data_IF_109745758401
#
_entry.id   IF_109745758401
#
_cell.length_a   1.000
_cell.length_b   1.000
_cell.length_c   1.000
_cell.angle_alpha   90.00
_cell.angle_beta   90.00
_cell.angle_gamma   90.00
#
_symmetry.space_group_name_H-M   'P 1'
#
loop_
_entity.id
_entity.type
_entity.pdbx_description
1 polymer ?
#
# COMPACT_ATOMS: atom_id res chain seq x y z
N UNK A 1 -3.82 -6.45 10.93
CA UNK A 1 -4.53 -5.21 9.96
C UNK A 1 -4.55 -3.89 10.63
N UNK A 2 -4.39 -2.56 10.55
CA UNK A 2 -4.26 -1.48 11.37
C UNK A 2 -4.57 -0.87 10.48
N UNK A 3 -5.86 -0.24 10.58
CA UNK A 3 -6.20 1.34 9.74
C UNK A 3 -5.53 2.35 10.66
N UNK A 4 -4.30 2.86 10.04
CA UNK A 4 -3.69 4.04 10.56
C UNK A 4 -3.68 4.94 10.21
N UNK A 5 -4.56 5.17 8.99
CA UNK A 5 -5.07 6.55 8.79
C UNK A 5 -6.36 6.80 8.24
N UNK A 6 -6.55 8.68 8.15
CA UNK A 6 -7.74 8.82 7.25
C UNK A 6 -7.94 8.16 6.60
N UNK A 7 -9.70 7.82 6.65
CA UNK A 7 -10.47 8.13 7.26
C UNK A 7 -10.43 6.99 8.62
N UNK A 8 -9.94 6.23 8.60
CA UNK A 8 -10.27 4.82 9.89
C UNK A 8 -11.58 4.54 9.58
N UNK A 9 -12.04 3.03 8.82
CA UNK A 9 -12.79 2.42 8.16
C UNK A 9 -14.21 2.05 9.28
N UNK A 10 -13.58 1.71 10.24
CA UNK A 10 -14.03 1.18 10.94
C UNK A 10 -14.71 1.81 12.57
N UNK A 11 -13.94 3.10 12.68
CA UNK A 11 -13.57 4.08 13.82
C UNK A 11 -14.46 5.26 14.22
N UNK A 12 -15.01 5.38 15.47
CA UNK A 12 -15.27 7.02 15.33
C UNK A 12 -13.93 7.48 15.41
N UNK A 13 -14.03 8.91 14.58
CA UNK A 13 -12.75 9.70 14.54
C UNK A 13 -13.72 10.96 14.08
N UNK A 14 -12.50 11.96 13.60
CA UNK A 14 -12.63 12.95 12.95
C UNK A 14 -13.68 13.07 11.75
N UNK A 15 -13.27 12.47 10.82
CA UNK A 15 -14.03 11.59 9.79
C UNK A 15 -15.35 10.85 9.40
N UNK A 16 -16.06 10.58 10.62
CA UNK A 16 -16.49 10.13 10.81
C UNK A 16 -17.55 9.85 12.40
N UNK A 17 -18.34 10.12 12.70
CA UNK A 17 -19.41 9.23 14.09
C UNK A 17 -19.64 7.98 13.81
N UNK A 18 -19.81 7.22 14.56
CA UNK A 18 -20.27 5.71 14.77
C UNK A 18 -20.99 5.76 15.38
N UNK A 19 -22.52 6.35 15.19
CA UNK A 19 -23.82 7.09 15.89
C UNK A 19 -24.97 6.00 15.23
N UNK A 20 -24.78 5.26 14.40
CA UNK A 20 -25.75 4.33 13.27
C UNK A 20 -24.94 2.75 13.78
N UNK A 21 -23.98 2.50 14.90
CA UNK A 21 -24.10 1.44 15.49
C UNK A 21 -25.01 0.85 16.38
N UNK A 22 -25.86 1.93 17.17
CA UNK A 22 -26.67 1.38 18.05
C UNK A 22 -28.27 2.00 17.34
N UNK A 23 -29.28 1.27 17.87
CA UNK A 23 -30.65 2.06 17.70
C UNK A 23 -31.00 3.70 18.30
N UNK A 24 -31.53 4.16 17.70
CA UNK A 24 -31.81 5.72 18.26
C UNK A 24 -31.84 6.02 19.53
N UNK A 25 -32.59 5.00 20.08
CA UNK A 25 -33.45 4.84 21.15
C UNK A 25 -32.72 3.91 22.50
N UNK A 26 -31.38 2.76 22.26
CA UNK A 26 -31.27 2.38 22.27
C UNK A 26 -30.02 3.01 23.56
N UNK A 27 -30.63 2.30 25.04
CA UNK A 27 -30.25 3.05 26.30
C UNK A 27 -28.55 2.76 26.31
N UNK A 28 -27.55 2.55 25.76
CA UNK A 28 -26.12 2.38 25.87
C UNK A 28 -26.07 3.60 25.13
N UNK A 29 -26.73 4.53 24.07
CA UNK A 29 -26.32 5.61 23.79
C UNK A 29 -26.03 7.14 25.20
N UNK A 30 -26.54 6.42 26.25
CA UNK A 30 -26.43 7.21 27.48
C UNK A 30 -25.56 7.16 27.95
N UNK A 31 -24.80 5.72 28.02
CA UNK A 31 -23.92 5.31 28.97
C UNK A 31 -22.44 6.57 28.56
N UNK A 32 -21.74 6.64 29.61
CA UNK A 32 -20.57 7.66 29.31
C UNK A 32 -19.48 7.15 28.26
N UNK A 33 -19.01 5.58 28.19
CA UNK A 33 -18.09 5.42 27.09
C UNK A 33 -18.25 5.71 25.32
N UNK A 34 -19.73 5.90 25.65
CA UNK A 34 -20.46 6.24 23.86
C UNK A 34 -20.79 7.88 24.16
N UNK A 35 -20.79 8.61 25.07
CA UNK A 35 -20.71 9.91 24.80
C UNK A 35 -19.30 10.72 24.83
N UNK A 36 -18.34 10.54 25.47
CA UNK A 36 -16.89 10.99 25.48
C UNK A 36 -15.76 10.08 25.19
N UNK A 37 -16.11 9.57 23.28
CA UNK A 37 -15.56 8.83 22.75
C UNK A 37 -14.50 9.69 22.52
N UNK A 38 -12.78 9.17 22.40
CA UNK A 38 -11.96 10.31 21.98
C UNK A 38 -12.20 9.25 19.89
N UNK A 39 -11.45 10.20 19.33
CA UNK A 39 -10.87 9.20 18.10
C UNK A 39 -9.96 8.74 17.83
N UNK A 40 -10.09 7.82 16.90
CA UNK A 40 -9.16 6.67 16.40
C UNK A 40 -7.48 7.67 16.26
N UNK A 41 -7.68 9.21 15.67
CA UNK A 41 -6.58 9.97 15.59
C UNK A 41 -5.26 9.92 16.52
N UNK A 42 -6.02 9.41 17.79
CA UNK A 42 -5.67 9.87 19.29
C UNK A 42 -4.69 8.32 19.83
N UNK A 43 -5.76 7.41 19.21
CA UNK A 43 -5.02 6.03 19.49
C UNK A 43 -4.03 5.64 18.29
N UNK A 44 -4.38 6.11 17.19
CA UNK A 44 -3.13 5.61 16.08
C UNK A 44 -1.63 6.16 16.19
N UNK A 45 -1.67 7.95 17.09
CA UNK A 45 -0.48 8.66 17.06
C UNK A 45 0.10 8.56 18.40
N UNK A 46 -0.75 8.37 19.73
CA UNK A 46 0.11 8.59 21.03
C UNK A 46 0.10 7.00 20.90
N UNK A 47 -0.43 5.92 20.54
CA UNK A 47 -0.35 4.58 21.38
C UNK A 47 0.17 3.86 19.76
N UNK A 48 -0.58 3.88 18.75
CA UNK A 48 -0.04 2.65 17.69
C UNK A 48 1.16 2.76 17.06
N UNK A 49 1.33 4.03 16.86
CA UNK A 49 2.54 4.22 16.05
C UNK A 49 4.35 4.59 16.81
N UNK A 50 3.64 4.83 17.86
CA UNK A 50 5.05 5.10 18.84
C UNK A 50 5.27 3.62 19.56
N UNK A 51 4.55 2.90 19.90
CA UNK A 51 5.02 1.48 19.75
C UNK A 51 5.23 1.20 18.89
N UNK A 52 4.79 0.74 17.28
CA UNK A 52 5.72 -0.12 16.42
C UNK A 52 6.86 0.16 16.09
N UNK A 53 6.91 1.76 15.91
CA UNK A 53 8.57 2.38 16.32
C UNK A 53 9.45 1.73 17.10
N UNK A 54 8.86 1.98 18.46
CA UNK A 54 9.74 0.82 19.70
C UNK A 54 10.02 -0.96 19.40
N UNK A 55 8.90 -0.92 18.97
CA UNK A 55 8.94 -2.15 18.29
C UNK A 55 10.09 -2.72 17.12
N UNK A 56 10.36 -1.92 16.61
CA UNK A 56 10.99 -1.51 15.15
C UNK A 56 12.57 -1.66 15.75
N UNK A 57 12.41 -0.29 17.04
CA UNK A 57 13.81 -0.53 17.27
C UNK A 57 14.70 -1.73 18.40
N UNK A 58 13.71 -1.95 18.94
CA UNK A 58 13.91 -3.53 19.83
C UNK A 58 13.97 -4.76 18.84
N UNK A 59 13.60 -4.82 17.84
CA UNK A 59 13.72 -6.09 17.00
C UNK A 59 15.41 -5.94 16.10
N UNK A 60 15.21 -4.46 15.89
CA UNK A 60 16.57 -3.98 14.75
C UNK A 60 18.13 -4.16 16.35
N UNK A 61 17.76 -4.02 17.49
CA UNK A 61 18.49 -3.96 17.77
C UNK A 61 19.23 -5.77 18.21
N UNK A 62 18.03 -6.31 18.50
CA UNK A 62 17.80 -7.43 19.06
C UNK A 62 18.73 -8.62 17.76
N UNK A 63 18.75 -8.22 16.71
CA UNK A 63 19.24 -8.46 15.13
C UNK A 63 20.40 -8.26 14.80
N UNK A 64 21.14 -7.38 15.97
CA UNK A 64 22.31 -6.44 15.95
C UNK A 64 23.32 -7.14 16.52
N UNK A 65 24.28 -7.88 16.39
CA UNK A 65 25.42 -8.73 17.17
C UNK A 65 26.48 -7.71 16.54
N UNK A 66 27.08 -7.15 17.70
CA UNK A 66 28.17 -5.95 17.20
C UNK A 66 28.30 -5.20 16.22
N UNK A 67 29.25 -5.47 15.29
CA UNK A 67 28.95 -5.20 14.02
C UNK A 67 28.14 -5.71 12.78
N UNK A 68 27.61 -6.77 12.86
CA UNK A 68 26.93 -7.55 11.96
C UNK A 68 25.18 -7.53 12.36
N UNK A 69 24.37 -7.63 11.47
CA UNK A 69 23.03 -7.23 11.83
C UNK A 69 22.62 -8.72 11.00
N UNK A 70 22.03 -9.80 11.54
CA UNK A 70 21.71 -11.15 11.54
C UNK A 70 20.22 -10.91 11.04
N UNK A 71 19.69 -12.22 9.86
CA UNK A 71 18.69 -12.63 9.81
C UNK A 71 17.72 -11.27 9.08
N UNK A 72 19.27 -10.27 8.00
CA UNK A 72 18.35 -9.25 7.47
C UNK A 72 17.28 -9.52 6.55
N UNK A 73 17.54 -10.38 5.45
CA UNK A 73 16.30 -10.91 4.92
C UNK A 73 14.60 -10.26 5.65
N UNK A 74 15.00 -10.53 6.59
CA UNK A 74 13.26 -10.30 7.77
C UNK A 74 13.28 -8.93 7.87
N UNK A 75 14.43 -7.88 7.28
CA UNK A 75 13.85 -6.79 7.93
C UNK A 75 13.51 -6.25 6.50
N UNK A 76 15.35 -6.57 5.56
CA UNK A 76 14.99 -5.92 4.18
C UNK A 76 13.47 -7.12 2.92
N UNK A 77 12.64 -7.63 3.62
CA UNK A 77 11.68 -8.31 3.21
C UNK A 77 10.35 -7.22 3.39
N UNK A 78 10.64 -6.42 4.61
CA UNK A 78 9.50 -5.51 4.74
C UNK A 78 9.29 -4.39 3.51
N UNK A 79 10.55 -4.02 3.12
CA UNK A 79 10.71 -3.40 1.67
C UNK A 79 10.16 -3.96 0.47
N UNK A 80 11.15 -5.58 0.21
CA UNK A 80 10.48 -6.11 -1.01
C UNK A 80 9.38 -6.98 -1.03
N UNK A 81 8.37 -7.01 0.37
CA UNK A 81 7.56 -8.23 0.06
C UNK A 81 6.36 -7.37 0.96
N UNK A 82 5.45 -8.08 0.92
CA UNK A 82 3.97 -7.58 1.45
C UNK A 82 3.82 -8.38 2.69
N UNK A 83 4.80 -8.24 3.49
CA UNK A 83 4.34 -9.07 4.91
C UNK A 83 3.37 -8.94 5.67
N UNK A 84 3.07 -7.33 5.73
CA UNK A 84 1.99 -7.01 6.53
C UNK A 84 1.16 -5.75 5.77
N UNK A 85 -0.03 -5.76 5.87
CA UNK A 85 -1.12 -4.76 5.37
C UNK A 85 -1.70 -3.82 6.12
N UNK A 86 -1.85 -2.58 5.70
CA UNK A 86 -2.73 -1.68 6.17
C UNK A 86 -3.94 -1.54 5.23
N UNK A 87 -5.12 -0.78 5.19
CA UNK A 87 -6.57 -0.58 4.42
C UNK A 87 -6.51 0.51 4.72
N UNK A 88 -6.99 1.11 3.39
CA UNK A 88 -7.26 2.68 3.12
C UNK A 88 -8.49 2.77 2.95
N UNK A 89 -8.92 3.57 2.33
CA UNK A 89 -9.98 4.22 2.43
C UNK A 89 -10.60 5.25 1.22
N UNK A 90 -10.93 6.16 0.36
CA UNK A 90 -11.40 7.76 -0.05
C UNK A 90 -11.81 8.30 1.19
N UNK A 91 -11.51 10.05 1.49
CA UNK A 91 -11.88 9.98 2.72
C UNK A 91 -13.68 10.36 2.25
N UNK A 92 -14.05 9.92 1.15
CA UNK A 92 -15.44 10.61 0.79
C UNK A 92 -16.72 9.29 1.43
N UNK A 93 -17.58 9.23 1.34
CA UNK A 93 -18.89 8.40 2.73
C UNK A 93 -19.19 7.83 1.29
N UNK A 94 -19.29 7.00 1.28
CA UNK A 94 -20.64 6.05 0.27
C UNK A 94 -22.13 6.73 -0.01
N UNK A 95 -22.28 7.24 1.14
CA UNK A 95 -23.62 7.70 1.10
C UNK A 95 -24.00 9.37 0.48
N UNK A 96 -22.41 9.77 0.37
CA UNK A 96 -22.28 11.08 -0.74
C UNK A 96 -22.21 10.54 -2.02
N UNK A 97 -21.97 9.88 -3.07
CA UNK A 97 -21.73 9.30 -3.64
C UNK A 97 -23.10 9.64 -4.39
N UNK A 98 -22.77 10.66 -5.89
CA UNK A 98 -23.68 10.39 -6.68
C UNK A 98 -22.91 11.23 -7.94
N UNK A 99 -23.67 11.59 -9.05
CA UNK A 99 -23.19 11.79 -10.38
C UNK A 99 -22.89 13.54 -10.50
N UNK A 100 -21.79 13.59 -10.53
CA UNK A 100 -21.20 15.19 -10.41
C UNK A 100 -20.18 15.43 -9.24
N UNK A 101 -20.18 14.67 -8.04
CA UNK A 101 -19.77 14.36 -6.71
C UNK A 101 -17.87 13.56 -7.02
N UNK A 102 -17.17 14.51 -6.81
CA UNK A 102 -15.50 13.70 -7.33
C UNK A 102 -15.36 12.79 -6.05
N UNK A 103 -15.02 11.55 -6.36
CA UNK A 103 -14.67 10.77 -5.62
C UNK A 103 -13.01 10.51 -5.81
N UNK A 104 -12.50 10.98 -4.52
CA UNK A 104 -11.13 11.05 -4.55
C UNK A 104 -10.52 9.61 -4.02
N UNK A 105 -9.52 8.82 -4.95
CA UNK A 105 -8.84 7.66 -4.79
C UNK A 105 -7.87 7.72 -3.94
N UNK A 106 -7.27 6.84 -3.02
CA UNK A 106 -6.42 6.57 -2.42
C UNK A 106 -5.04 6.47 -3.16
N UNK A 107 -4.28 7.91 -3.16
CA UNK A 107 -2.87 7.61 -4.31
C UNK A 107 -2.12 6.64 -3.60
N UNK A 108 -1.86 5.94 -2.53
CA UNK A 108 -1.35 4.65 -2.05
C UNK A 108 -1.44 3.80 -2.48
N UNK A 109 -2.68 3.52 -2.93
CA UNK A 109 -3.51 2.57 -4.30
C UNK A 109 -2.26 2.44 -5.63
N UNK A 110 -1.89 3.27 -5.98
CA UNK A 110 -1.24 3.46 -6.91
C UNK A 110 -0.03 3.57 -7.12
N UNK A 111 0.57 4.22 -6.08
CA UNK A 111 2.05 4.10 -5.61
C UNK A 111 2.41 4.82 -4.35
N UNK A 112 3.58 3.64 -3.91
CA UNK A 112 3.55 3.88 -2.42
C UNK A 112 4.21 5.28 -1.78
N UNK A 113 3.27 6.20 -1.59
CA UNK A 113 4.07 7.80 -1.34
C UNK A 113 4.28 7.74 -0.13
N UNK A 114 3.86 7.12 0.85
CA UNK A 114 4.86 6.83 2.29
C UNK A 114 6.41 6.65 2.20
N UNK A 115 6.31 5.44 1.52
CA UNK A 115 8.19 5.28 1.13
C UNK A 115 8.47 6.47 0.50
N UNK A 116 8.20 6.86 -0.99
CA UNK A 116 8.66 7.41 -2.30
C UNK A 116 8.73 8.80 -2.06
N UNK A 117 8.03 8.91 -1.36
CA UNK A 117 7.30 10.95 -1.07
C UNK A 117 7.94 11.05 0.17
N UNK A 118 7.36 10.65 0.88
CA UNK A 118 7.21 10.85 2.56
C UNK A 118 8.97 10.72 3.26
N UNK A 119 9.39 9.30 3.12
CA UNK A 119 10.52 8.95 3.47
C UNK A 119 11.87 9.44 2.59
N UNK A 120 11.56 8.83 0.87
CA UNK A 120 12.75 9.51 0.49
C UNK A 120 13.03 10.58 -0.51
N UNK A 121 12.14 11.59 -0.01
CA UNK A 121 11.73 12.96 -0.95
C UNK A 121 11.64 13.20 -2.12
N UNK A 122 11.21 12.23 -3.24
CA UNK A 122 11.03 12.46 -4.60
C UNK A 122 9.50 13.34 -4.01
N UNK A 123 9.52 13.90 -5.13
CA UNK A 123 8.69 15.12 -4.94
C UNK A 123 7.88 15.11 -6.88
N UNK A 124 7.71 14.31 -7.42
CA UNK A 124 6.56 14.78 -8.62
C UNK A 124 5.51 15.33 -8.88
N UNK A 125 5.62 16.08 -9.72
CA UNK A 125 4.13 16.80 -9.68
C UNK A 125 3.01 16.11 -10.30
N UNK A 126 2.29 15.71 -9.10
CA UNK A 126 1.42 14.74 -9.27
C UNK A 126 -0.16 15.39 -8.81
N UNK A 127 -1.22 14.86 -9.71
CA UNK A 127 -2.44 15.29 -9.20
C UNK A 127 -3.05 13.97 -8.41
N UNK A 128 -4.24 14.09 -7.50
CA UNK A 128 -4.63 12.83 -6.94
C UNK A 128 -5.80 12.29 -8.30
N UNK A 129 -6.02 10.80 -8.51
CA UNK A 129 -6.66 10.69 -9.10
C UNK A 129 -8.12 10.36 -8.58
N UNK A 130 -9.13 11.00 -9.14
CA UNK A 130 -10.22 11.20 -9.09
C UNK A 130 -11.60 10.98 -10.05
N UNK A 131 -12.75 10.17 -9.51
CA UNK A 131 -13.51 9.98 -10.32
C UNK A 131 -15.02 9.95 -10.39
N UNK A 132 -15.24 10.63 -11.34
CA UNK A 132 -17.06 10.81 -10.95
C UNK A 132 -17.80 9.72 -9.99
N UNK A 133 -18.68 10.56 -8.95
CA UNK A 133 -19.57 9.42 -8.60
C UNK A 133 -20.50 8.85 -9.47
N UNK A 134 -20.94 8.99 -10.35
CA UNK A 134 -21.36 8.27 -11.13
C UNK A 134 -21.04 7.46 -12.07
N UNK A 135 -19.93 7.33 -12.52
CA UNK A 135 -19.07 6.49 -12.94
C UNK A 135 -18.64 5.73 -11.42
N UNK A 136 -18.75 5.62 -10.47
CA UNK A 136 -18.24 4.99 -9.79
C UNK A 136 -19.45 3.85 -8.74
N UNK A 137 -20.72 4.86 -8.88
CA UNK A 137 -21.61 4.33 -8.44
C UNK A 137 -22.34 2.96 -9.73
N UNK A 138 -21.99 3.27 -10.95
CA UNK A 138 -22.34 2.26 -12.05
C UNK A 138 -21.35 1.14 -11.75
N UNK A 139 -20.14 1.49 -11.13
CA UNK A 139 -19.04 0.34 -10.85
C UNK A 139 -20.08 -0.72 -9.88
N UNK A 140 -20.41 -0.25 -8.82
CA UNK A 140 -21.23 -0.37 -7.87
C UNK A 140 -22.22 -1.45 -8.04
N UNK A 141 -22.69 -1.38 -8.89
CA UNK A 141 -24.41 -1.80 -9.90
C UNK A 141 -23.59 -3.08 -10.56
N UNK A 142 -22.69 -2.72 -11.59
CA UNK A 142 -21.88 -3.95 -12.42
C UNK A 142 -21.24 -5.20 -12.13
N UNK A 143 -20.98 -4.53 -11.19
CA UNK A 143 -19.78 -5.77 -9.94
C UNK A 143 -20.64 -5.87 -9.17
N UNK A 144 -22.18 -6.21 -8.49
CA UNK A 144 -23.04 -5.78 -7.46
C UNK A 144 -22.46 -5.88 -6.15
N UNK A 145 -21.62 -4.78 -6.02
CA UNK A 145 -20.97 -4.91 -4.44
C UNK A 145 -21.37 -5.14 -3.49
N UNK A 146 -21.36 -5.74 -2.44
CA UNK A 146 -21.91 -5.57 -0.82
C UNK A 146 -20.83 -5.69 -0.09
N UNK A 147 -21.26 -5.65 1.65
CA UNK A 147 -20.44 -5.96 2.41
C UNK A 147 -21.36 -7.17 2.91
N UNK A 148 -21.30 -8.45 3.70
CA UNK A 148 -21.57 -9.39 3.83
C UNK A 148 -20.90 -10.43 5.01
N UNK A 149 -21.31 -10.72 6.45
CA UNK A 149 -21.04 -11.29 7.13
C UNK A 149 -20.85 -13.06 6.85
N UNK A 150 -21.58 -13.19 6.07
CA UNK A 150 -22.36 -14.54 5.61
C UNK A 150 -23.69 -15.14 5.69
N UNK A 151 -24.38 -13.84 6.61
CA UNK A 151 -25.52 -13.93 6.96
C UNK A 151 -26.46 -13.16 6.35
N UNK A 152 -26.07 -11.66 6.46
CA UNK A 152 -26.47 -10.48 6.33
C UNK A 152 -25.86 -10.19 5.08
N UNK A 153 -26.15 -9.89 3.83
CA UNK A 153 -26.01 -8.66 2.90
C UNK A 153 -26.19 -7.56 2.24
N UNK A 154 -25.69 -6.33 2.45
CA UNK A 154 -25.53 -4.98 2.20
C UNK A 154 -25.17 -4.94 1.06
N UNK A 155 -26.42 -4.05 -0.10
CA UNK A 155 -25.89 -3.28 -1.40
C UNK A 155 -24.56 -2.37 -1.03
N UNK A 156 -24.05 -2.25 -1.58
CA UNK A 156 -23.41 -0.83 -1.97
C UNK A 156 -21.76 -1.03 -1.20
N UNK A 157 -20.94 -0.07 -1.25
CA UNK A 157 -19.56 -0.47 -0.31
C UNK A 157 -19.56 -0.20 1.06
N UNK A 158 -18.45 0.13 1.71
CA UNK A 158 -18.26 0.37 3.14
C UNK A 158 -18.57 1.51 3.37
N UNK A 159 -18.74 1.97 4.39
CA UNK A 159 -18.83 3.08 5.20
C UNK A 159 -17.94 4.41 4.18
N UNK A 160 -16.91 4.58 4.03
CA UNK A 160 -16.03 5.21 3.01
C UNK A 160 -15.83 4.46 2.02
N UNK A 161 -15.19 5.37 0.94
CA UNK A 161 -15.55 4.68 -0.60
C UNK A 161 -14.42 3.65 -0.80
N UNK A 162 -14.02 2.77 -1.58
CA UNK A 162 -12.68 2.10 -2.49
C UNK A 162 -12.06 1.36 -1.22
N UNK A 163 -12.50 1.39 -0.31
CA UNK A 163 -11.37 0.27 0.67
C UNK A 163 -10.52 -0.12 0.16
N UNK A 164 -9.41 -0.63 0.08
CA UNK A 164 -7.96 -1.22 -0.35
C UNK A 164 -7.08 -1.47 0.33
N UNK A 165 -5.95 -2.60 0.33
CA UNK A 165 -5.42 -2.78 0.84
C UNK A 165 -3.87 -2.02 0.43
N UNK A 166 -3.02 -0.99 1.55
CA UNK A 166 -1.74 -0.43 0.99
C UNK A 166 -0.63 -1.48 1.82
N UNK A 167 0.64 -0.57 1.93
CA UNK A 167 1.70 -0.73 2.78
C UNK A 167 1.43 -0.21 4.13
N UNK A 168 1.94 -1.22 4.81
CA UNK A 168 1.64 -1.04 6.38
C UNK A 168 2.70 0.23 6.80
N UNK A 169 2.37 0.39 7.74
CA UNK A 169 3.02 1.87 8.64
C UNK A 169 4.51 1.15 9.25
N UNK A 170 4.17 -0.48 9.74
CA UNK A 170 5.72 -0.84 9.88
C UNK A 170 6.90 -1.01 9.52
N UNK A 171 6.27 -1.30 7.70
CA UNK A 171 7.41 -1.16 6.59
C UNK A 171 7.48 -0.12 6.77
N UNK A 172 6.84 0.91 6.69
CA UNK A 172 7.63 2.53 6.84
C UNK A 172 8.92 2.81 7.56
N UNK A 173 8.37 1.97 8.74
CA UNK A 173 8.87 2.49 10.37
C UNK A 173 10.64 1.55 9.89
N UNK A 174 10.25 0.46 9.57
CA UNK A 174 11.97 -0.25 8.58
C UNK A 174 12.51 0.31 8.02
N UNK A 175 11.72 1.44 6.87
CA UNK A 175 12.78 1.77 6.06
C UNK A 175 13.38 2.92 6.59
N UNK A 176 12.66 3.68 7.40
CA UNK A 176 13.07 5.34 8.23
C UNK A 176 14.31 4.47 8.96
N UNK A 177 14.24 3.37 9.60
CA UNK A 177 15.34 2.96 10.76
C UNK A 177 16.73 2.87 9.72
N UNK A 178 16.67 1.55 8.89
CA UNK A 178 17.36 1.14 7.67
C UNK A 178 17.91 2.40 7.12
N UNK A 179 17.52 3.97 6.85
CA UNK A 179 18.59 4.95 6.42
C UNK A 179 18.71 5.90 7.61
N UNK A 180 18.27 5.78 8.77
CA UNK A 180 18.53 6.41 9.32
C UNK A 180 19.99 5.97 10.12
N UNK A 181 20.07 4.77 10.22
CA UNK A 181 21.20 4.12 10.70
C UNK A 181 22.45 3.77 9.68
N UNK A 182 21.86 4.62 8.50
CA UNK A 182 23.11 4.23 6.96
C UNK A 182 23.38 2.80 6.84
N UNK A 183 22.39 1.99 6.82
CA UNK A 183 22.10 0.34 6.84
C UNK A 183 22.15 0.26 5.15
N UNK A 184 21.06 1.31 4.63
CA UNK A 184 21.04 1.51 3.32
C UNK A 184 21.41 2.92 2.77
N UNK A 185 21.83 2.92 1.28
CA UNK A 185 21.39 4.70 1.03
C UNK A 185 19.78 4.82 0.64
N UNK A 186 19.36 5.97 0.63
CA UNK A 186 18.25 6.31 0.02
C UNK A 186 17.77 6.03 -1.47
N UNK A 187 19.44 6.10 -2.57
CA UNK A 187 19.43 5.26 -4.15
C UNK A 187 19.22 4.23 -3.99
N UNK A 188 19.80 3.14 -3.48
CA UNK A 188 19.16 1.57 -2.87
C UNK A 188 17.72 1.77 -2.44
N UNK A 189 17.15 2.38 -1.61
CA UNK A 189 15.74 2.13 -1.52
C UNK A 189 14.93 2.50 -2.41
N UNK A 190 15.09 3.64 -2.87
CA UNK A 190 14.86 4.07 -4.15
C UNK A 190 14.86 3.14 -5.45
N UNK A 191 15.84 2.64 -6.11
CA UNK A 191 15.59 1.57 -7.04
C UNK A 191 15.38 0.41 -6.75
N UNK A 192 14.75 0.02 -5.59
CA UNK A 192 14.48 -1.25 -5.13
C UNK A 192 12.39 -1.20 -5.15
N UNK A 193 12.13 0.05 -4.25
CA UNK A 193 11.26 0.62 -4.97
C UNK A 193 10.35 0.64 -5.88
N UNK A 194 11.16 1.31 -6.78
CA UNK A 194 11.31 1.56 -7.88
C UNK A 194 10.90 0.63 -9.20
N UNK A 195 10.45 -0.89 -8.24
CA UNK A 195 11.00 -1.88 -9.41
C UNK A 195 9.49 -2.05 -9.08
N UNK A 196 8.66 -2.23 -10.04
CA UNK A 196 6.96 -2.83 -9.88
C UNK A 196 6.53 -1.64 -8.91
N UNK A 197 6.63 -0.41 -9.54
CA UNK A 197 6.20 1.21 -8.67
C UNK A 197 4.77 1.02 -8.61
N UNK A 198 3.83 0.92 -9.42
CA UNK A 198 2.98 1.08 -9.70
C UNK A 198 1.88 -0.38 -9.03
N UNK A 199 2.21 -1.18 -8.11
CA UNK A 199 2.06 -2.22 -7.62
C UNK A 199 2.74 -2.30 -6.02
N UNK A 200 2.34 -1.51 -5.30
CA UNK A 200 2.76 -0.99 -4.01
C UNK A 200 2.62 -2.16 -3.13
N UNK A 201 1.46 -2.66 -3.11
CA UNK A 201 1.54 -4.38 -2.23
C UNK A 201 1.11 -5.83 -4.01
N UNK A 202 1.75 -6.07 -2.89
CA UNK A 202 1.94 -7.73 -3.81
C UNK A 202 2.53 -8.24 -4.74
N UNK A 203 3.50 -7.13 -5.03
CA UNK A 203 4.87 -6.91 -6.14
C UNK A 203 5.16 -8.49 -6.28
N UNK A 204 5.15 -9.58 -7.43
CA UNK A 204 5.70 -10.15 -7.23
C UNK A 204 7.33 -10.26 -7.58
N UNK A 205 7.34 -9.34 -8.76
CA UNK A 205 8.52 -8.87 -9.47
C UNK A 205 9.29 -8.65 -8.15
N UNK A 206 9.17 -7.41 -7.55
CA UNK A 206 10.02 -6.69 -5.90
C UNK A 206 10.25 -8.03 -5.21
N UNK A 207 9.81 -8.85 -4.78
CA UNK A 207 9.48 -9.79 -4.14
C UNK A 207 10.73 -10.66 -4.30
N UNK A 208 10.64 -11.13 -5.59
CA UNK A 208 12.03 -11.91 -6.69
C UNK A 208 13.17 -11.48 -5.96
N UNK A 209 13.30 -10.10 -5.70
CA UNK A 209 14.78 -9.72 -5.29
C UNK A 209 14.71 -10.25 -4.20
N UNK A 210 14.13 -10.65 -3.30
CA UNK A 210 14.55 -10.98 -1.90
C UNK A 210 16.20 -11.77 -1.81
N UNK A 211 15.90 -12.74 -2.95
CA UNK A 211 17.07 -14.16 -2.85
C UNK A 211 18.14 -13.38 -2.92
N UNK A 212 18.92 -12.08 -3.35
CA UNK A 212 20.12 -11.57 -3.52
C UNK A 212 19.95 -10.91 -2.04
N UNK A 213 19.18 -11.05 -0.79
CA UNK A 213 19.47 -10.54 0.13
C UNK A 213 20.46 -11.42 1.50
N UNK A 214 21.31 -11.09 1.58
CA UNK A 214 22.68 -12.08 2.00
C UNK A 214 21.57 -12.26 3.64
N UNK A 215 22.17 -13.14 4.13
CA UNK A 215 21.29 -14.11 5.66
C UNK A 215 22.10 -12.60 6.58
N UNK A 216 22.42 -12.14 6.57
CA UNK A 216 23.80 -11.14 7.33
C UNK A 216 24.83 -10.54 6.56
N UNK A 217 24.73 -9.09 7.39
CA UNK A 217 25.20 -8.11 6.72
C UNK A 217 25.69 -6.86 7.64
N UNK A 218 26.91 -6.73 7.00
CA UNK A 218 28.28 -5.61 8.61
C UNK A 218 27.63 -4.35 8.23
N UNK A 219 27.62 -3.55 9.39
CA UNK A 219 27.43 -2.25 9.58
C UNK A 219 28.65 -1.64 9.40
N UNK A 220 29.72 -1.59 8.24
CA UNK A 220 30.77 -0.64 7.72
C UNK A 220 30.24 0.61 7.03
N UNK A 221 29.40 0.52 6.72
CA UNK A 221 28.84 1.63 5.71
C UNK A 221 27.79 1.14 5.29
N UNK A 222 26.26 2.03 4.32
CA UNK A 222 25.56 2.35 3.44
C UNK A 222 26.08 1.42 1.94
N UNK A 223 27.47 1.90 1.62
CA UNK A 223 28.19 1.60 0.46
C UNK A 223 28.29 0.49 0.18
N UNK A 224 29.08 -0.06 1.18
CA UNK A 224 29.62 -1.64 0.89
C UNK A 224 28.52 -2.68 0.80
N UNK A 225 27.14 -2.44 1.79
CA UNK A 225 25.84 -3.68 1.21
C UNK A 225 25.37 -3.08 0.08
N UNK A 226 25.29 -1.91 -0.27
CA UNK A 226 24.07 -1.37 -1.17
C UNK A 226 25.04 -2.16 -2.70
N UNK A 227 26.59 -1.60 -2.74
CA UNK A 227 27.57 -2.07 -4.02
C UNK A 227 27.38 -3.89 -3.74
N UNK A 228 27.60 -4.34 -2.43
CA UNK A 228 27.30 -5.83 -2.53
C UNK A 228 25.87 -6.49 -3.28
N UNK A 229 24.72 -6.32 -2.77
CA UNK A 229 23.22 -6.37 -3.18
C UNK A 229 23.42 -6.24 -4.81
N UNK A 230 23.66 -5.06 -5.42
CA UNK A 230 23.77 -4.90 -6.22
C UNK A 230 24.45 -5.67 -7.14
N UNK A 231 25.94 -5.93 -6.73
CA UNK A 231 26.58 -7.38 -7.66
C UNK A 231 26.42 -8.56 -7.52
N UNK A 232 25.25 -8.62 -6.71
CA UNK A 232 24.82 -10.11 -6.74
C UNK A 232 23.25 -9.95 -7.35
N UNK A 233 22.93 -9.46 -7.60
CA UNK A 233 21.69 -8.80 -8.68
C UNK A 233 22.26 -9.08 -9.95
N UNK A 234 22.93 -8.43 -9.68
CA UNK A 234 24.07 -8.29 -11.53
C UNK A 234 24.33 -9.88 -11.78
N UNK A 235 25.10 -10.80 -11.18
CA UNK A 235 25.87 -11.46 -11.41
C UNK A 235 24.35 -12.96 -11.34
N UNK A 236 22.92 -12.37 -10.78
CA UNK A 236 21.70 -13.23 -11.31
C UNK A 236 21.36 -13.40 -12.83
N UNK A 237 21.61 -11.63 -12.87
CA UNK A 237 20.53 -11.11 -14.09
C UNK A 237 21.34 -11.41 -15.37
N UNK A 238 22.58 -12.03 -15.42
CA UNK A 238 23.18 -12.39 -16.81
C UNK A 238 22.05 -14.04 -17.38
N UNK A 239 21.32 -14.33 -16.36
CA UNK A 239 20.52 -15.57 -17.03
C UNK A 239 19.29 -15.33 -16.68
N UNK A 240 18.92 -14.04 -16.74
CA UNK A 240 17.49 -13.48 -16.69
C UNK A 240 17.14 -13.16 -17.83
N UNK A 241 16.01 -13.00 -18.10
CA UNK A 241 15.04 -12.24 -19.38
C UNK A 241 15.69 -10.72 -19.46
N UNK A 242 15.26 -9.88 -20.45
CA UNK A 242 15.29 -8.22 -20.04
C UNK A 242 14.13 -7.53 -19.52
N UNK A 243 12.89 -8.32 -19.37
CA UNK A 243 11.96 -7.91 -18.62
C UNK A 243 12.23 -8.19 -17.04
N UNK A 244 12.99 -8.89 -16.68
CA UNK A 244 13.28 -9.59 -15.59
C UNK A 244 13.43 -8.51 -14.50
N UNK A 245 12.28 -8.44 -13.42
CA UNK A 245 13.30 -7.57 -11.65
C UNK A 245 14.41 -7.36 -11.80
N UNK A 246 15.32 -8.23 -11.49
CA UNK A 246 16.56 -7.95 -11.79
C UNK A 246 17.60 -6.95 -12.83
N UNK A 247 16.63 -7.01 -14.13
CA UNK A 247 17.20 -6.17 -15.33
C UNK A 247 16.35 -4.62 -15.00
N UNK A 248 15.30 -4.51 -14.46
CA UNK A 248 14.44 -3.49 -13.53
C UNK A 248 14.98 -2.78 -12.48
N UNK A 249 15.98 -3.71 -11.66
CA UNK A 249 16.27 -2.83 -10.56
C UNK A 249 17.47 -2.23 -11.00
N UNK A 250 18.92 -2.92 -12.04
CA UNK A 250 19.76 -2.73 -12.33
C UNK A 250 19.47 -1.19 -13.44
N UNK A 251 18.70 -0.83 -13.89
CA UNK A 251 18.12 -0.30 -14.53
C UNK A 251 18.00 1.29 -13.69
N UNK A 252 17.25 0.88 -13.08
CA UNK A 252 17.22 2.11 -11.42
C UNK A 252 18.19 2.10 -10.72
N UNK A 253 19.26 1.28 -10.50
CA UNK A 253 20.41 1.51 -10.02
C UNK A 253 21.56 2.17 -10.46
N UNK A 254 21.64 2.15 -12.07
CA UNK A 254 22.92 2.33 -12.51
C UNK A 254 22.96 3.73 -13.11
N UNK A 255 21.44 3.73 -12.57
CA UNK A 255 21.42 6.19 -12.90
C UNK A 255 21.98 6.47 -11.81
N UNK A 256 22.87 7.71 -12.24
CA UNK A 256 23.49 8.69 -11.55
C UNK A 256 22.92 9.25 -10.17
N UNK A 257 24.10 9.88 -9.13
CA UNK A 257 23.65 9.87 -7.73
C UNK A 257 22.07 11.98 -8.51
N UNK A 258 22.91 12.21 -9.73
CA UNK A 258 22.14 13.26 -9.91
C UNK A 258 20.91 13.06 -10.68
N UNK A 259 20.99 12.00 -11.44
CA UNK A 259 19.44 11.86 -12.37
C UNK A 259 18.97 10.96 -12.04
N UNK A 260 18.58 10.19 -11.14
CA UNK A 260 17.59 9.16 -10.38
C UNK A 260 16.47 9.81 -9.93
N UNK A 261 16.41 10.90 -9.39
CA UNK A 261 15.29 11.79 -8.56
C UNK A 261 14.31 11.60 -9.89
N UNK A 262 14.90 12.90 -10.79
CA UNK A 262 14.02 13.40 -12.00
C UNK A 262 13.68 12.24 -12.69
N UNK A 263 14.49 11.10 -13.00
CA UNK A 263 13.83 10.07 -13.59
C UNK A 263 12.67 9.43 -13.30
N UNK A 264 12.66 9.15 -11.55
CA UNK A 264 11.75 8.50 -11.28
C UNK A 264 10.86 9.15 -10.74
N UNK A 265 10.71 10.46 -10.64
CA UNK A 265 9.26 11.55 -10.28
C UNK A 265 8.95 11.34 -11.63
N UNK A 266 9.86 11.69 -13.00
CA UNK A 266 8.68 11.82 -14.45
C UNK A 266 8.29 10.47 -14.44
N UNK A 267 8.78 9.48 -14.23
CA UNK A 267 7.81 8.00 -14.18
C UNK A 267 6.21 7.97 -13.16
N UNK A 268 6.87 8.29 -12.12
CA UNK A 268 5.78 7.90 -11.14
C UNK A 268 4.47 9.37 -11.85
N UNK A 269 5.29 10.90 -12.23
CA UNK A 269 4.12 11.03 -12.99
C UNK A 269 3.16 11.39 -13.96
N UNK A 270 4.33 9.99 -14.99
CA UNK A 270 3.65 9.78 -16.56
C UNK A 270 2.46 8.75 -16.23
N UNK A 271 2.60 7.52 -15.03
CA UNK A 271 1.97 6.84 -14.62
C UNK A 271 0.68 7.16 -14.47
N UNK A 272 0.56 8.38 -12.93
CA UNK A 272 -0.11 8.78 -12.35
C UNK A 272 -1.33 9.86 -13.48
N UNK A 273 -0.40 10.55 -14.39
CA UNK A 273 -1.13 11.23 -15.73
C UNK A 273 -1.83 10.11 -16.32
N UNK A 274 -1.57 9.20 -16.98
CA UNK A 274 -2.49 7.79 -17.63
C UNK A 274 -3.30 7.30 -16.51
N UNK A 275 -3.16 7.15 -15.53
CA UNK A 275 -4.45 6.63 -14.59
C UNK A 275 -5.31 8.05 -14.35
N UNK A 276 -5.25 9.37 -14.28
CA UNK A 276 -5.98 10.64 -14.50
C UNK A 276 -6.74 10.63 -16.03
N UNK A 277 -6.63 9.82 -16.67
CA UNK A 277 -7.30 9.68 -18.16
C UNK A 277 -8.11 8.44 -18.03
N UNK A 278 -7.61 7.63 -17.30
CA UNK A 278 -8.22 6.46 -17.03
C UNK A 278 -9.90 6.38 -16.58
N UNK A 279 -9.64 6.94 -15.22
CA UNK A 279 -11.10 7.36 -14.50
C UNK A 279 -12.03 8.34 -14.99
N UNK A 280 -12.02 8.72 -16.07
CA UNK A 280 -13.00 9.67 -17.16
C UNK A 280 -14.08 8.83 -17.43
N UNK A 281 -13.43 7.46 -18.04
CA UNK A 281 -14.32 6.59 -18.67
C UNK A 281 -15.02 5.64 -17.53
N UNK A 282 -16.21 4.74 -18.05
CA UNK A 282 -16.14 4.03 -16.85
C UNK A 282 -15.95 2.70 -17.76
N UNK A 283 -15.45 2.05 -18.90
CA UNK A 283 -15.24 1.13 -19.19
C UNK A 283 -13.74 0.39 -18.82
N UNK A 284 -12.40 1.97 -18.97
CA UNK A 284 -11.81 2.22 -18.47
C UNK A 284 -11.46 2.04 -16.80
N UNK A 285 -12.38 2.78 -15.81
CA UNK A 285 -12.16 2.74 -14.56
C UNK A 285 -12.87 1.36 -13.78
N UNK A 286 -13.92 0.55 -14.74
CA UNK A 286 -14.02 -0.88 -14.23
C UNK A 286 -13.00 -1.77 -14.19
N UNK A 287 -12.23 -1.60 -15.02
CA UNK A 287 -10.71 -1.61 -15.24
C UNK A 287 -10.06 -2.17 -13.88
N UNK A 288 -9.70 -0.87 -13.17
CA UNK A 288 -8.84 0.14 -12.14
C UNK A 288 -9.93 -0.82 -10.54
N UNK A 289 -11.53 -0.88 -10.64
CA UNK A 289 -12.23 -1.22 -9.90
C UNK A 289 -12.10 -3.07 -9.64
N UNK A 290 -11.99 -3.55 -11.14
CA UNK A 290 -11.31 -4.96 -11.01
C UNK A 290 -10.10 -5.34 -10.45
N UNK A 291 -9.25 -4.48 -10.69
CA UNK A 291 -7.86 -4.61 -10.02
C UNK A 291 -8.04 -4.55 -8.45
N UNK A 292 -8.73 -3.31 -7.78
CA UNK A 292 -9.02 -3.25 -6.42
C UNK A 292 -9.69 -4.48 -5.87
N UNK A 293 -10.57 -5.19 -6.75
CA UNK A 293 -11.60 -6.49 -6.37
C UNK A 293 -10.36 -7.30 -6.01
N UNK A 294 -9.01 -7.45 -7.11
CA UNK A 294 -8.23 -8.22 -7.10
C UNK A 294 -7.29 -8.47 -6.26
N UNK A 295 -6.94 -7.34 -5.37
CA UNK A 295 -6.11 -6.92 -4.18
C UNK A 295 -6.85 -7.35 -2.64
N UNK A 296 -8.12 -6.68 -3.04
CA UNK A 296 -8.95 -7.45 -1.92
C UNK A 296 -8.85 -9.19 -1.54
N UNK A 297 -9.34 -9.55 -2.42
CA UNK A 297 -9.06 -10.92 -2.79
C UNK A 297 -7.83 -11.42 -2.18
N UNK A 298 -7.00 -11.12 -2.85
CA UNK A 298 -5.18 -11.65 -2.38
C UNK A 298 -5.29 -11.17 -0.73
N UNK A 299 -6.01 -9.97 -0.36
CA UNK A 299 -5.61 -9.42 1.40
C UNK A 299 -6.70 -10.84 2.07
N UNK A 300 -7.92 -10.99 1.48
CA UNK A 300 -9.01 -11.71 2.13
C UNK A 300 -8.31 -13.23 1.94
N UNK A 301 -7.43 -14.22 1.29
CA UNK A 301 -6.61 -15.27 1.22
C UNK A 301 -5.54 -15.24 2.48
N UNK A 302 -5.35 -13.96 3.48
CA UNK A 302 -4.37 -14.19 4.26
C UNK A 302 -4.82 -14.39 5.94
N UNK A 303 -4.36 -14.52 6.97
CA UNK A 303 -4.50 -14.99 7.97
C UNK A 303 -5.16 -13.58 8.75
N UNK A 304 -4.64 -12.76 8.01
CA UNK A 304 -4.66 -11.02 8.60
C UNK A 304 -6.54 -10.14 8.28
N UNK A 305 -7.07 -11.30 7.40
CA UNK A 305 -8.21 -11.05 6.92
C UNK A 305 -9.44 -11.48 7.88
N UNK A 306 -9.63 -10.96 9.24
CA UNK A 306 -10.03 -11.45 10.62
C UNK A 306 -11.90 -11.77 10.41
N UNK A 307 -11.84 -10.12 9.98
CA UNK A 307 -13.47 -9.76 9.83
C UNK A 307 -13.98 -9.94 8.41
N UNK A 308 -15.01 -10.58 7.93
CA UNK A 308 -15.84 -10.09 6.53
C UNK A 308 -16.18 -9.10 6.23
N UNK A 309 -16.81 -8.15 7.28
CA UNK A 309 -17.35 -7.06 6.89
C UNK A 309 -15.98 -5.98 6.50
N UNK A 310 -14.70 -6.50 6.73
CA UNK A 310 -14.07 -5.27 6.08
C UNK A 310 -13.45 -4.89 5.15
N UNK A 311 -13.80 -5.75 3.96
CA UNK A 311 -13.57 -4.65 2.78
C UNK A 311 -15.12 -5.44 1.68
N UNK A 312 -15.68 -5.20 1.08
CA UNK A 312 -16.47 -5.37 0.23
C UNK A 312 -15.92 -6.65 -0.71
N UNK A 313 -17.22 -7.14 -1.35
CA UNK A 313 -17.11 -8.20 -2.19
C UNK A 313 -17.91 -8.21 -3.12
N UNK A 314 -17.99 -8.80 -4.39
CA UNK A 314 -18.66 -8.61 -6.17
C UNK A 314 -18.71 -9.60 -6.37
N UNK A 315 -19.32 -9.47 -7.54
CA UNK A 315 -20.01 -11.07 -8.48
C UNK A 315 -18.98 -11.74 -9.33
N UNK A 316 -17.71 -11.08 -9.10
CA UNK A 316 -16.27 -11.34 -9.91
C UNK A 316 -15.89 -13.10 -8.85
N UNK A 317 -15.94 -13.97 -9.66
CA UNK A 317 -15.14 -15.17 -8.79
C UNK A 317 -14.12 -15.00 -7.53
N UNK A 318 -14.36 -15.85 -6.65
CA UNK A 318 -12.84 -15.81 -6.04
C UNK A 318 -11.63 -16.33 -6.60
N UNK A 319 -11.88 -17.03 -7.50
CA UNK A 319 -10.88 -17.62 -7.69
C UNK A 319 -10.34 -17.15 -9.68
N UNK A 320 -10.99 -15.86 -9.76
CA UNK A 320 -10.43 -14.88 -10.93
C UNK A 320 -8.87 -14.86 -10.46
N UNK A 321 -8.55 -14.70 -12.22
CA UNK A 321 -7.01 -14.59 -11.94
C UNK A 321 -6.51 -12.88 -10.81
N UNK A 322 -5.62 -13.18 -10.30
CA UNK A 322 -4.93 -11.74 -9.53
C UNK A 322 -4.58 -10.71 -10.88
N UNK A 323 -4.93 -9.84 -10.45
CA UNK A 323 -4.24 -8.38 -11.79
C UNK A 323 -3.09 -7.79 -10.56
N UNK A 324 -2.48 -7.43 -11.90
CA UNK A 324 -1.04 -6.00 -11.74
C UNK A 324 -1.73 -4.38 -12.39
N UNK A 325 -0.94 -3.76 -12.00
CA UNK A 325 -0.69 -2.52 -13.83
C UNK A 325 0.54 -2.46 -13.78
N UNK A 326 0.30 -2.12 -15.00
CA UNK A 326 1.69 -2.41 -15.66
C UNK A 326 2.40 -0.69 -15.57
N UNK A 327 3.66 -0.51 -15.95
CA UNK A 327 3.99 1.11 -16.30
C UNK A 327 3.19 2.05 -16.68
N UNK A 328 2.59 1.32 -17.82
CA UNK A 328 1.29 2.28 -19.12
C UNK A 328 0.36 2.38 -18.73
N UNK A 329 -0.25 2.03 -17.31
CA UNK A 329 -1.53 2.65 -16.58
C UNK A 329 -2.41 1.02 -16.97
N UNK A 330 -2.08 0.21 -18.05
CA UNK A 330 -2.67 -0.82 -18.89
C UNK A 330 -2.55 -1.80 -17.61
N UNK A 331 -3.75 -2.57 -16.82
CA UNK A 331 -4.20 -3.83 -16.44
C UNK A 331 -4.15 -4.89 -17.04
N UNK A 332 -3.18 -6.01 -16.24
CA UNK A 332 -2.70 -7.21 -16.91
C UNK A 332 -3.20 -8.38 -15.98
N UNK A 333 -3.00 -9.65 -16.29
CA UNK A 333 -2.93 -10.52 -15.36
C UNK A 333 -1.53 -10.75 -14.42
N UNK A 334 -1.56 -11.40 -13.55
CA UNK A 334 -0.29 -11.68 -12.64
C UNK A 334 0.66 -12.64 -13.16
N UNK A 335 1.62 -12.00 -13.22
CA UNK A 335 2.69 -13.37 -13.81
C UNK A 335 3.71 -14.04 -12.56
#
# INVERSE_FOLDING_TARGET
MKELKLPWINWNSQAAQIDSALAPDDPLRKEPVWQAREGAELLEREIIRPNIERWTDSRLKHRTNGSAIERFPELLGQILITTTINLIASPDQSSTVRSGHPVRLPVTFFINTDALLNVLGLDPDISVPTVDGGIYDNCLQRFAVAVTDGTERFAGDTHFVFVVPEVAFEDIAILRRLLDQKIISRKLAAALLMVDFCNPVFSPRRAALIRYVPATVQIAGADDFDTALAQAVEAGAVASRPDSPEQEFLANWRLSDETWRPVFESRIKAFLDAISLKVRALDDFSEIFRLAESRRREFRRRPLAEFRLTTPVTNIPEEAPFLEFAPDASIRQKV
#
